data_IF_747639481479
#
_entry.id   IF_747639481479
#
_cell.length_a   1.000
_cell.length_b   1.000
_cell.length_c   1.000
_cell.angle_alpha   90.00
_cell.angle_beta   90.00
_cell.angle_gamma   90.00
#
_symmetry.space_group_name_H-M   'P 1'
#
loop_
_entity.id
_entity.type
_entity.pdbx_description
1 polymer ?
#
# COMPACT_ATOMS: atom_id res chain seq x y z
N UNK A 1 -12.98 28.03 -34.73
CA UNK A 1 -11.69 28.69 -33.97
C UNK A 1 -10.95 27.04 -34.09
N UNK A 2 -10.27 27.03 -34.72
CA UNK A 2 -9.50 25.57 -35.23
C UNK A 2 -8.17 25.47 -34.43
N UNK A 3 -8.76 23.90 -33.86
CA UNK A 3 -7.83 23.41 -32.32
C UNK A 3 -6.43 23.09 -33.39
N UNK A 4 -5.59 24.16 -32.68
CA UNK A 4 -3.97 23.38 -33.55
C UNK A 4 -3.63 22.39 -33.18
N UNK A 5 -2.93 21.99 -34.21
CA UNK A 5 -2.42 20.55 -34.73
C UNK A 5 -1.63 19.74 -33.23
N UNK A 6 -0.61 20.56 -32.67
CA UNK A 6 0.00 20.40 -31.43
C UNK A 6 -1.29 19.82 -30.32
N UNK A 7 -2.27 20.27 -30.07
CA UNK A 7 -3.41 20.29 -29.80
C UNK A 7 -3.83 18.73 -29.77
N UNK A 8 -3.78 18.81 -30.79
CA UNK A 8 -4.41 17.08 -31.55
C UNK A 8 -3.46 16.24 -31.78
N UNK A 9 -2.34 16.20 -31.44
CA UNK A 9 -1.47 15.18 -31.14
C UNK A 9 -1.63 14.79 -29.59
N UNK A 10 -1.64 15.56 -28.87
CA UNK A 10 -1.67 15.28 -27.66
C UNK A 10 -3.07 15.19 -26.98
N UNK A 11 -4.06 14.65 -28.14
CA UNK A 11 -5.15 14.27 -27.31
C UNK A 11 -5.71 12.91 -27.14
N UNK A 12 -4.65 12.14 -27.91
CA UNK A 12 -4.70 10.51 -27.69
C UNK A 12 -3.58 9.68 -27.59
N UNK A 13 -2.32 10.13 -27.92
CA UNK A 13 -1.16 9.51 -27.61
C UNK A 13 -0.78 9.89 -26.33
N UNK A 14 -1.23 10.93 -26.04
CA UNK A 14 -0.34 11.47 -24.39
C UNK A 14 -1.77 10.74 -22.95
N UNK A 15 -3.14 10.56 -23.37
CA UNK A 15 -3.76 9.91 -22.55
C UNK A 15 -3.30 8.58 -21.95
N UNK A 16 -3.47 7.98 -23.09
CA UNK A 16 -2.51 6.16 -22.28
C UNK A 16 -1.69 6.54 -22.04
N UNK A 17 -0.57 7.16 -22.12
CA UNK A 17 0.79 7.07 -21.60
C UNK A 17 0.27 7.89 -20.03
N UNK A 18 -0.28 8.90 -19.94
CA UNK A 18 -0.63 9.74 -18.80
C UNK A 18 -1.67 8.47 -18.01
N UNK A 19 -2.48 8.17 -18.54
CA UNK A 19 -3.38 6.87 -17.86
C UNK A 19 -2.13 5.88 -16.89
N UNK A 20 -1.41 5.54 -17.92
CA UNK A 20 -0.03 4.41 -17.16
C UNK A 20 0.48 5.27 -15.96
N UNK A 21 1.08 6.23 -16.15
CA UNK A 21 1.51 6.92 -15.29
C UNK A 21 0.96 7.17 -13.52
N UNK A 22 -0.45 7.53 -14.05
CA UNK A 22 -1.61 7.29 -12.83
C UNK A 22 -1.51 6.24 -12.29
N UNK A 23 -1.53 4.97 -13.03
CA UNK A 23 -1.84 3.77 -12.29
C UNK A 23 -0.91 3.39 -11.79
N UNK A 24 0.62 3.78 -12.91
CA UNK A 24 1.90 2.92 -11.82
C UNK A 24 2.07 3.76 -10.54
N UNK A 25 1.66 5.54 -10.55
CA UNK A 25 2.00 5.80 -9.53
C UNK A 25 1.03 5.56 -8.04
N UNK A 26 0.27 4.78 -8.73
CA UNK A 26 -1.18 4.25 -7.38
C UNK A 26 -0.51 2.94 -6.98
N UNK A 27 -0.19 1.83 -7.60
CA UNK A 27 0.34 0.81 -7.35
C UNK A 27 1.67 1.21 -6.54
N UNK A 28 2.91 2.24 -7.25
CA UNK A 28 3.79 2.69 -6.02
C UNK A 28 3.34 3.27 -4.90
N UNK A 29 2.06 3.94 -4.33
CA UNK A 29 1.74 4.21 -3.32
C UNK A 29 1.39 3.00 -1.94
N UNK A 30 0.80 2.11 -3.38
CA UNK A 30 -0.08 0.85 -2.69
C UNK A 30 0.94 0.14 -2.24
N UNK A 31 2.38 -0.15 -3.16
CA UNK A 31 3.13 -1.19 -2.90
C UNK A 31 3.42 -1.88 -1.34
N UNK A 32 3.84 -0.42 -0.66
CA UNK A 32 4.24 -0.61 0.85
C UNK A 32 3.18 -1.32 1.69
N UNK A 33 1.80 -0.62 1.42
CA UNK A 33 0.97 -1.25 2.26
C UNK A 33 0.37 -2.79 1.67
N UNK A 34 1.01 -3.02 0.39
CA UNK A 34 0.45 -4.81 -0.18
C UNK A 34 1.56 -5.54 0.28
N UNK A 35 2.92 -5.14 0.67
CA UNK A 35 3.79 -5.84 1.02
C UNK A 35 3.85 -6.14 2.54
N UNK A 36 3.23 -5.17 3.37
CA UNK A 36 3.10 -5.21 5.35
C UNK A 36 1.56 -6.34 4.88
N UNK A 37 0.34 -6.20 4.33
CA UNK A 37 0.04 -7.19 4.42
C UNK A 37 0.07 -8.69 4.12
N UNK A 38 1.11 -8.98 2.84
CA UNK A 38 1.50 -10.14 1.83
C UNK A 38 2.60 -10.71 3.77
N UNK A 39 3.44 -9.59 4.11
CA UNK A 39 4.22 -9.91 5.41
C UNK A 39 3.76 -10.75 6.86
N UNK A 40 2.64 -9.51 7.08
CA UNK A 40 1.52 -10.24 7.83
C UNK A 40 1.11 -11.44 7.68
N UNK A 41 0.50 -11.74 6.18
CA UNK A 41 -0.11 -13.24 5.98
C UNK A 41 0.93 -14.67 6.38
N UNK A 42 2.06 -14.17 5.59
CA UNK A 42 3.75 -15.17 6.07
C UNK A 42 3.44 -15.58 7.67
N UNK A 43 3.42 -14.58 8.27
CA UNK A 43 3.64 -14.79 9.51
C UNK A 43 2.62 -14.93 10.48
N UNK A 44 1.12 -14.94 9.99
CA UNK A 44 0.65 -15.66 10.96
C UNK A 44 0.30 -17.53 10.47
N UNK A 45 1.10 -17.72 8.87
CA UNK A 45 1.53 -18.94 8.70
C UNK A 45 2.55 -19.26 9.56
N UNK A 46 3.85 -18.77 9.80
CA UNK A 46 4.54 -18.90 10.46
C UNK A 46 4.30 -19.58 12.25
N UNK A 47 3.11 -18.41 12.25
CA UNK A 47 2.81 -18.79 14.04
C UNK A 47 1.98 -19.98 13.96
N UNK A 48 0.91 -19.90 13.12
CA UNK A 48 0.30 -21.22 13.14
C UNK A 48 0.83 -22.22 12.90
N UNK A 49 1.93 -22.30 12.01
CA UNK A 49 2.78 -24.00 12.27
C UNK A 49 3.63 -24.39 13.36
N UNK A 50 3.98 -23.28 13.92
CA UNK A 50 4.78 -23.44 15.37
C UNK A 50 3.60 -23.65 16.33
N UNK A 51 2.63 -23.30 16.62
CA UNK A 51 1.06 -23.55 17.31
C UNK A 51 1.10 -25.43 17.44
N UNK A 52 0.97 -25.23 16.27
CA UNK A 52 0.33 -26.86 16.08
C UNK A 52 1.74 -28.24 15.66
N UNK A 53 2.74 -26.99 16.47
CA UNK A 53 4.05 -28.10 16.71
C UNK A 53 4.13 -27.98 18.66
N UNK A 54 3.15 -27.86 19.53
CA UNK A 54 3.15 -27.18 20.70
C UNK A 54 4.74 -26.22 20.87
N UNK A 55 5.01 -25.29 19.87
CA UNK A 55 6.22 -24.55 19.90
C UNK A 55 6.03 -22.97 20.37
N UNK A 56 4.92 -22.87 20.43
CA UNK A 56 3.91 -21.54 20.39
C UNK A 56 3.66 -20.93 22.19
N UNK A 57 3.93 -19.85 22.30
CA UNK A 57 3.96 -18.93 23.69
C UNK A 57 2.41 -18.97 23.85
N UNK A 58 1.86 -17.80 24.61
CA UNK A 58 0.87 -17.14 25.28
C UNK A 58 0.78 -16.12 23.97
N UNK A 59 2.43 -15.60 24.11
CA UNK A 59 2.63 -14.73 22.91
C UNK A 59 2.18 -14.59 21.61
N UNK A 60 2.57 -16.21 21.09
CA UNK A 60 2.34 -16.24 19.55
C UNK A 60 1.27 -16.48 19.26
N UNK A 61 -0.63 -16.62 20.20
CA UNK A 61 -1.72 -16.67 20.11
C UNK A 61 -1.95 -14.53 20.12
N UNK A 62 -1.61 -13.76 20.62
CA UNK A 62 -1.47 -12.84 20.59
C UNK A 62 -0.91 -11.93 19.05
N UNK A 63 0.35 -12.51 19.03
CA UNK A 63 0.30 -12.20 17.38
C UNK A 63 -0.32 -12.27 16.41
N UNK A 64 -0.78 -13.71 16.52
CA UNK A 64 -1.47 -14.13 15.05
C UNK A 64 -2.23 -13.15 14.92
N UNK A 65 -3.38 -12.85 16.34
CA UNK A 65 -4.52 -12.12 15.92
C UNK A 65 -4.23 -10.89 15.59
N UNK A 66 -2.90 -10.00 16.17
CA UNK A 66 -2.36 -8.59 15.89
C UNK A 66 -2.31 -8.50 14.21
N UNK A 67 -1.65 -9.97 13.88
CA UNK A 67 -0.92 -9.88 12.62
C UNK A 67 -2.44 -9.97 11.34
N UNK A 68 -3.42 -10.78 12.20
CA UNK A 68 -4.49 -11.03 11.05
C UNK A 68 -5.39 -9.41 10.88
N UNK A 69 -5.63 -8.31 11.93
CA UNK A 69 -6.00 -7.20 12.33
C UNK A 69 -5.10 -6.45 11.29
N UNK A 70 -3.98 -6.31 11.64
CA UNK A 70 -2.90 -5.57 10.13
C UNK A 70 -3.21 -6.12 8.70
N UNK A 71 -3.44 -7.26 8.66
CA UNK A 71 -4.07 -7.80 7.33
C UNK A 71 -5.36 -7.35 6.68
N UNK A 72 -6.19 -7.04 7.86
CA UNK A 72 -7.26 -6.52 7.39
C UNK A 72 -7.54 -5.04 6.80
N UNK A 73 -7.06 -4.21 8.43
CA UNK A 73 -6.49 -3.11 8.29
C UNK A 73 -5.61 -2.11 7.16
N UNK A 74 -4.96 -3.23 6.31
CA UNK A 74 -3.68 -2.97 5.35
C UNK A 74 -5.03 -3.15 3.64
N UNK A 75 -6.14 -4.20 3.73
CA UNK A 75 -6.70 -4.76 2.60
C UNK A 75 -7.87 -3.23 2.52
N UNK A 76 -8.30 -2.66 3.74
CA UNK A 76 -9.24 -1.74 3.59
C UNK A 76 -8.36 -0.29 2.95
N UNK A 77 -7.49 0.06 3.62
CA UNK A 77 -6.82 0.79 3.14
C UNK A 77 -6.23 0.81 1.53
N UNK A 78 -6.21 -0.24 1.07
CA UNK A 78 -5.79 -0.60 -0.32
C UNK A 78 -7.10 0.00 -1.09
N UNK A 79 -8.23 -0.65 -0.85
CA UNK A 79 -9.45 -0.35 -1.05
C UNK A 79 -9.81 1.14 -1.52
N UNK A 80 -9.68 1.67 -0.22
CA UNK A 80 -10.24 3.11 -0.33
C UNK A 80 -9.47 3.89 -1.21
N UNK A 81 -7.81 3.74 -1.20
CA UNK A 81 -6.83 4.71 -1.88
C UNK A 81 -7.40 4.36 -2.97
N UNK A 82 -7.39 2.90 -4.01
CA UNK A 82 -7.98 2.41 -5.31
C UNK A 82 -9.00 3.18 -5.43
N UNK A 83 -9.69 3.32 -4.75
CA UNK A 83 -11.30 4.11 -4.76
C UNK A 83 -11.37 5.82 -5.11
N UNK A 84 -10.22 5.96 -5.05
CA UNK A 84 -9.98 7.45 -5.03
C UNK A 84 -9.27 7.21 -6.34
N UNK A 85 -8.36 6.58 -6.72
CA UNK A 85 -7.89 6.68 -8.17
C UNK A 85 -9.15 6.33 -9.46
N UNK A 86 -9.58 5.42 -9.45
CA UNK A 86 -10.09 3.96 -9.54
C UNK A 86 -11.42 3.74 -8.77
N UNK A 87 -12.38 5.04 -8.90
CA UNK A 87 -13.74 4.48 -7.99
C UNK A 87 -14.81 3.59 -9.45
N UNK A 88 -14.24 3.66 -10.33
CA UNK A 88 -15.22 2.35 -10.87
C UNK A 88 -13.81 1.16 -11.70
N UNK A 89 -14.31 -0.04 -11.88
CA UNK A 89 -14.01 -1.01 -12.18
C UNK A 89 -14.36 -1.52 -13.57
N UNK A 90 -12.67 -1.82 -14.28
CA UNK A 90 -13.72 -1.88 -15.78
C UNK A 90 -14.70 -2.99 -15.90
N UNK A 91 -14.80 -3.51 -15.43
CA UNK A 91 -16.22 -4.34 -15.39
C UNK A 91 -16.96 -3.80 -14.83
N UNK A 92 -17.09 -2.67 -15.13
CA UNK A 92 -18.67 -1.27 -15.15
C UNK A 92 -18.68 -0.76 -16.41
N UNK A 93 -17.92 -0.91 -17.45
CA UNK A 93 -17.76 -0.34 -18.44
C UNK A 93 -18.42 -1.11 -19.37
N UNK A 94 -19.27 -0.97 -20.88
CA UNK A 94 -19.21 -1.59 -21.68
C UNK A 94 -18.40 -1.25 -22.49
N UNK A 95 -17.31 -0.38 -23.02
CA UNK A 95 -16.21 -0.89 -23.66
C UNK A 95 -14.96 0.03 -23.15
N UNK A 96 -14.02 -0.28 -23.71
CA UNK A 96 -12.57 0.12 -23.10
C UNK A 96 -12.79 1.86 -23.75
N UNK A 97 -13.32 2.43 -24.51
CA UNK A 97 -13.41 3.88 -24.91
C UNK A 97 -14.13 4.32 -24.46
N UNK A 98 -15.57 3.66 -23.58
CA UNK A 98 -15.86 4.67 -22.66
C UNK A 98 -15.33 4.41 -20.75
N UNK A 99 -14.74 3.50 -20.60
CA UNK A 99 -13.86 3.60 -19.55
C UNK A 99 -12.70 5.06 -19.70
N UNK A 100 -12.20 4.69 -20.87
CA UNK A 100 -11.34 5.75 -21.15
C UNK A 100 -11.84 7.48 -20.88
N UNK A 101 -12.85 7.36 -21.60
CA UNK A 101 -13.64 8.26 -21.67
C UNK A 101 -14.30 9.27 -19.96
N UNK A 102 -14.80 8.37 -19.12
CA UNK A 102 -14.55 8.79 -17.74
C UNK A 102 -13.64 8.97 -17.17
N UNK A 103 -12.18 7.82 -17.40
CA UNK A 103 -11.39 8.48 -16.62
C UNK A 103 -10.70 9.98 -17.17
N UNK A 104 -10.80 10.00 -18.69
CA UNK A 104 -10.48 11.65 -18.95
C UNK A 104 -10.42 12.66 -18.28
N UNK A 105 -12.25 12.36 -18.02
CA UNK A 105 -13.18 13.63 -17.53
C UNK A 105 -12.07 13.33 -15.95
N UNK A 106 -12.31 12.03 -15.51
CA UNK A 106 -12.10 12.34 -13.87
C UNK A 106 -10.78 13.11 -13.12
N UNK A 107 -9.72 12.57 -13.96
CA UNK A 107 -7.87 13.40 -13.86
C UNK A 107 -7.69 14.09 -14.38
N UNK A 108 -8.23 14.86 -15.80
CA UNK A 108 -7.99 16.05 -16.44
C UNK A 108 -6.61 16.19 -16.35
N UNK A 109 -6.11 15.41 -17.72
CA UNK A 109 -4.23 15.69 -16.79
C UNK A 109 -3.33 16.32 -16.97
N UNK A 110 -4.07 17.83 -17.41
CA UNK A 110 -3.43 19.28 -17.74
C UNK A 110 -4.32 20.07 -16.36
N UNK A 111 -4.88 19.80 -15.54
CA UNK A 111 -5.35 20.40 -14.35
C UNK A 111 -5.16 20.54 -13.12
N UNK A 112 -4.21 21.09 -12.59
CA UNK A 112 -3.20 20.92 -11.20
C UNK A 112 -3.93 20.87 -10.19
N UNK A 113 -5.29 21.83 -10.16
CA UNK A 113 -6.18 21.90 -9.01
C UNK A 113 -6.78 20.19 -8.94
N UNK A 114 -7.11 19.61 -9.71
CA UNK A 114 -8.04 18.17 -9.90
C UNK A 114 -7.06 17.28 -9.36
N UNK A 115 -5.79 17.39 -9.63
CA UNK A 115 -4.74 16.75 -8.79
C UNK A 115 -4.58 16.73 -7.49
N UNK A 116 -4.37 18.37 -7.49
CA UNK A 116 -4.19 18.85 -5.83
C UNK A 116 -5.26 18.69 -5.09
N UNK A 117 -6.15 18.46 -5.44
CA UNK A 117 -7.19 17.79 -4.64
C UNK A 117 -7.62 16.32 -4.12
N UNK A 118 -7.01 15.29 -5.48
CA UNK A 118 -6.87 13.99 -5.03
C UNK A 118 -5.76 13.88 -4.14
N UNK A 119 -4.76 14.60 -4.25
CA UNK A 119 -3.46 14.50 -3.18
C UNK A 119 -3.91 14.51 -1.95
N UNK A 120 -4.75 15.71 -1.55
CA UNK A 120 -5.77 16.29 -0.43
C UNK A 120 -6.39 15.39 -0.13
N UNK A 121 -7.02 14.66 -1.19
CA UNK A 121 -8.18 13.33 -0.56
C UNK A 121 -7.01 12.26 0.00
N UNK A 122 -6.07 11.77 -0.49
CA UNK A 122 -5.50 10.86 0.13
C UNK A 122 -4.51 11.04 0.89
N UNK A 123 -3.99 12.32 1.18
CA UNK A 123 -3.04 12.87 2.69
C UNK A 123 -4.53 12.72 3.66
N UNK A 124 -5.68 13.20 3.52
CA UNK A 124 -6.81 13.35 4.45
C UNK A 124 -7.07 11.48 4.95
N UNK A 125 -6.92 10.90 3.60
CA UNK A 125 -6.99 9.42 4.21
C UNK A 125 -6.03 8.52 5.01
N UNK A 126 -4.84 8.96 4.38
CA UNK A 126 -3.48 8.49 4.56
C UNK A 126 -2.71 8.71 6.30
N UNK A 127 -2.85 9.95 6.37
CA UNK A 127 -2.44 10.70 7.80
C UNK A 127 -2.97 10.27 9.03
N UNK A 128 -4.12 10.02 9.28
CA UNK A 128 -4.79 9.44 10.40
C UNK A 128 -4.35 7.95 10.72
N UNK A 129 -4.73 7.26 9.00
CA UNK A 129 -4.03 5.57 9.29
C UNK A 129 -3.31 5.53 9.50
N UNK A 130 -1.71 6.03 9.08
CA UNK A 130 -0.36 5.90 9.86
C UNK A 130 -0.63 6.18 10.93
N UNK A 131 -1.15 7.15 11.60
CA UNK A 131 -0.67 7.52 12.89
C UNK A 131 -1.63 6.53 13.72
N UNK A 132 -2.58 5.54 13.38
CA UNK A 132 -3.40 4.50 14.14
C UNK A 132 -2.27 3.27 13.91
N UNK A 133 -2.14 2.89 12.32
CA UNK A 133 -1.01 1.62 12.43
C UNK A 133 0.34 1.87 12.62
N UNK A 134 0.84 2.58 13.39
CA UNK A 134 2.34 2.92 13.71
C UNK A 134 2.60 2.29 15.14
N UNK A 135 1.71 2.55 16.13
CA UNK A 135 1.81 1.80 17.47
C UNK A 135 1.28 0.57 17.47
N UNK A 136 0.60 -0.34 16.15
CA UNK A 136 0.56 -1.24 16.39
C UNK A 136 1.34 -2.22 15.51
N UNK A 137 2.32 -1.72 14.69
CA UNK A 137 2.80 -1.88 14.26
C UNK A 137 4.50 -2.48 14.96
N UNK A 138 4.66 -1.18 15.94
CA UNK A 138 5.43 -1.72 17.46
C UNK A 138 5.64 -2.12 18.41
N UNK A 139 4.04 -2.56 18.34
CA UNK A 139 3.06 -3.68 19.58
C UNK A 139 3.59 -5.15 18.86
N UNK A 140 3.17 -5.16 17.54
CA UNK A 140 3.72 -6.17 16.78
C UNK A 140 5.25 -6.68 17.19
N UNK A 141 5.95 -6.08 16.30
CA UNK A 141 7.48 -6.04 16.96
C UNK A 141 7.79 -6.31 17.76
N UNK A 142 7.38 -5.90 18.93
CA UNK A 142 7.40 -6.42 20.41
C UNK A 142 7.19 -7.69 20.80
N UNK A 143 5.60 -8.30 20.22
CA UNK A 143 5.60 -9.54 20.44
C UNK A 143 5.96 -10.50 19.27
N UNK A 144 6.50 -10.07 18.51
CA UNK A 144 7.86 -11.15 17.60
C UNK A 144 8.84 -11.34 17.93
N UNK A 145 9.52 -10.23 18.33
CA UNK A 145 11.35 -10.15 19.70
C UNK A 145 11.10 -11.35 20.65
N UNK A 146 9.90 -11.30 20.88
CA UNK A 146 9.58 -12.00 22.70
C UNK A 146 9.31 -13.75 21.38
N UNK A 147 8.87 -13.48 20.59
CA UNK A 147 9.07 -15.10 19.93
C UNK A 147 10.50 -15.82 19.51
N UNK A 148 10.86 -14.90 19.03
CA UNK A 148 12.40 -15.02 18.61
C UNK A 148 13.25 -15.22 19.60
N UNK A 149 13.07 -14.72 20.88
CA UNK A 149 13.75 -14.81 22.44
C UNK A 149 13.63 -16.14 22.71
N UNK A 150 11.67 -16.87 22.81
CA UNK A 150 11.18 -17.97 23.30
C UNK A 150 11.97 -18.96 22.35
N UNK A 151 12.16 -18.90 21.43
CA UNK A 151 12.62 -19.69 20.20
C UNK A 151 14.03 -19.95 19.89
N UNK A 152 14.61 -19.09 20.39
CA UNK A 152 16.55 -19.28 20.60
C UNK A 152 16.31 -20.28 22.27
N UNK A 153 15.54 -19.55 22.69
CA UNK A 153 15.70 -20.40 24.13
C UNK A 153 15.46 -22.19 23.56
N UNK A 154 14.71 -22.51 23.46
CA UNK A 154 14.15 -23.59 23.07
C UNK A 154 15.07 -24.66 21.42
N UNK A 155 16.00 -23.44 21.28
CA UNK A 155 16.78 -24.08 19.72
C UNK A 155 16.12 -24.66 18.60
N UNK A 156 15.37 -23.86 17.81
CA UNK A 156 14.50 -23.73 16.60
C UNK A 156 15.37 -22.75 15.68
N UNK A 157 16.33 -22.63 15.51
CA UNK A 157 16.78 -21.78 14.26
C UNK A 157 16.55 -21.13 13.21
N UNK A 158 15.81 -22.41 12.46
CA UNK A 158 15.56 -22.34 11.00
C UNK A 158 14.50 -21.34 10.69
N UNK A 159 13.83 -20.97 11.64
CA UNK A 159 12.70 -20.20 11.30
C UNK A 159 12.66 -18.62 12.18
N UNK A 160 14.20 -18.32 12.67
CA UNK A 160 14.39 -16.99 13.26
C UNK A 160 14.87 -16.53 11.90
N UNK A 161 15.63 -16.48 11.37
CA UNK A 161 15.60 -15.96 9.43
C UNK A 161 14.33 -15.34 9.36
N UNK A 162 13.03 -16.12 9.29
CA UNK A 162 12.10 -15.49 8.82
C UNK A 162 11.39 -14.54 9.26
N UNK A 163 11.29 -14.85 10.34
CA UNK A 163 10.86 -13.38 11.55
C UNK A 163 11.62 -12.73 11.07
N UNK A 164 12.96 -12.47 11.34
CA UNK A 164 13.77 -11.41 11.25
C UNK A 164 13.79 -10.45 10.18
N UNK A 165 13.77 -11.29 8.88
CA UNK A 165 13.54 -10.99 7.71
C UNK A 165 12.09 -10.12 7.64
N UNK A 166 11.22 -10.53 8.41
CA UNK A 166 9.55 -9.91 7.91
C UNK A 166 9.89 -8.77 9.15
N UNK A 167 10.52 -8.98 10.19
CA UNK A 167 10.67 -7.98 11.12
C UNK A 167 11.52 -6.44 10.51
N UNK A 168 12.35 -6.97 9.78
CA UNK A 168 13.15 -5.61 9.04
C UNK A 168 12.07 -4.85 7.90
N UNK A 169 11.68 -5.97 7.31
CA UNK A 169 10.62 -5.61 6.30
C UNK A 169 9.47 -4.34 6.66
N UNK A 170 8.82 -4.89 7.56
CA UNK A 170 7.61 -4.16 8.64
C UNK A 170 8.14 -2.61 8.99
N UNK A 171 9.53 -2.96 9.47
CA UNK A 171 10.22 -1.03 9.63
C UNK A 171 10.32 -0.27 8.56
N UNK A 172 10.95 -0.88 7.35
CA UNK A 172 10.72 -0.66 6.03
C UNK A 172 9.37 0.36 5.53
N UNK A 173 8.56 -0.47 5.91
CA UNK A 173 7.15 0.41 5.73
C UNK A 173 6.52 1.72 6.18
N UNK A 174 6.91 1.85 6.94
CA UNK A 174 6.35 3.31 7.66
C UNK A 174 7.18 4.12 7.25
N UNK A 175 8.26 3.91 6.76
CA UNK A 175 9.55 5.33 6.33
C UNK A 175 9.17 5.43 4.83
N UNK A 176 8.94 4.24 4.27
CA UNK A 176 8.85 4.58 2.91
C UNK A 176 7.42 5.23 2.55
N UNK A 177 6.25 4.57 3.13
CA UNK A 177 4.98 5.39 3.25
C UNK A 177 4.62 6.85 3.61
N UNK A 178 5.35 6.87 4.55
CA UNK A 178 6.24 8.93 4.87
C UNK A 178 6.72 9.56 3.90
N UNK A 179 7.93 8.71 3.00
CA UNK A 179 8.25 9.20 1.43
C UNK A 179 7.46 9.67 0.97
N UNK A 180 6.77 8.92 0.24
CA UNK A 180 5.77 8.95 -0.73
C UNK A 180 4.65 9.88 -0.01
N UNK A 181 4.48 10.70 0.90
CA UNK A 181 3.53 11.54 1.48
C UNK A 181 4.46 13.12 2.00
N UNK A 182 5.56 13.25 1.64
CA UNK A 182 6.31 14.00 1.16
C UNK A 182 5.98 14.90 -0.18
N UNK A 183 5.43 16.09 0.30
CA UNK A 183 5.52 17.31 -1.23
C UNK A 183 6.48 17.49 -1.63
N UNK A 184 7.59 17.63 -1.23
CA UNK A 184 8.78 17.59 -2.23
C UNK A 184 9.44 16.74 -3.45
N UNK A 185 8.68 15.29 -2.53
CA UNK A 185 9.41 14.16 -3.49
C UNK A 185 8.18 13.95 -4.36
N UNK A 186 7.15 14.02 -4.71
CA UNK A 186 6.15 14.05 -5.68
C UNK A 186 6.29 15.28 -6.75
N UNK A 187 6.85 16.36 -6.26
CA UNK A 187 7.43 17.36 -7.26
C UNK A 187 7.86 16.98 -7.82
N UNK A 188 8.91 16.40 -7.61
CA UNK A 188 10.03 15.96 -8.15
C UNK A 188 10.16 14.73 -9.31
N UNK A 189 8.71 14.00 -8.92
CA UNK A 189 8.21 12.74 -9.94
C UNK A 189 7.17 13.66 -11.07
N UNK A 190 6.52 14.81 -11.17
CA UNK A 190 5.84 15.42 -12.11
C UNK A 190 6.76 16.96 -12.90
N UNK A 191 7.98 17.06 -12.50
CA UNK A 191 8.93 17.95 -12.83
C UNK A 191 9.98 16.61 -13.77
N UNK A 192 9.52 15.55 -14.11
CA UNK A 192 11.09 14.86 -14.72
C UNK A 192 10.63 14.37 -16.29
#
# INVERSE_FOLDING_TARGET
MATSPLTRQLQRADFDTFYRIVHDYSELLLAPVSGLKMSSQVMVRVVEMAYQEGLVSTGGRTLATVTVDLAAHTTDITGRVRRIFWPKSGGQFASREEFLAFYRVRWQPYNIAVWEALLGDLSFLLMPWLRDIEPRLQHQQGLIQAEIDAWLAVGVPDRLRTLQSLSSQMRGVCARIRGYLDPDQLEGMFRG
#
